data_IF_036476480523
#
_entry.id   IF_036476480523
#
_cell.length_a   1.000
_cell.length_b   1.000
_cell.length_c   1.000
_cell.angle_alpha   90.00
_cell.angle_beta   90.00
_cell.angle_gamma   90.00
#
_symmetry.space_group_name_H-M   'P 1'
#
loop_
_entity.id
_entity.type
_entity.pdbx_description
1 polymer ?
#
# COMPACT_ATOMS: atom_id res chain seq x y z
N UNK A 1 54.54 54.85 47.45
CA UNK A 1 55.03 53.56 47.11
C UNK A 1 54.09 52.95 46.69
N UNK A 2 53.61 52.87 44.91
CA UNK A 2 54.20 52.16 44.14
C UNK A 2 53.63 50.60 44.29
N UNK A 3 53.06 50.29 43.31
CA UNK A 3 52.57 49.61 42.24
C UNK A 3 51.63 49.29 41.25
N UNK A 4 51.90 49.55 39.89
CA UNK A 4 51.12 49.77 38.72
C UNK A 4 50.66 48.01 38.51
N UNK A 5 50.13 47.56 38.43
CA UNK A 5 49.68 46.50 37.41
C UNK A 5 48.57 46.67 36.33
N UNK A 6 48.88 46.84 35.45
CA UNK A 6 47.65 47.25 34.13
C UNK A 6 47.61 45.13 33.48
N UNK A 7 46.42 45.33 33.34
CA UNK A 7 46.34 44.32 32.32
C UNK A 7 44.78 43.89 31.77
N UNK A 8 45.12 44.23 30.58
CA UNK A 8 44.38 44.09 29.04
C UNK A 8 43.25 44.03 28.73
N UNK A 9 42.17 44.65 28.33
CA UNK A 9 41.30 44.31 27.42
C UNK A 9 41.16 43.24 26.37
N UNK A 10 40.62 42.12 26.37
CA UNK A 10 40.87 41.44 25.16
C UNK A 10 38.94 41.40 24.67
N UNK A 11 38.32 42.58 23.80
CA UNK A 11 37.04 42.40 23.15
C UNK A 11 37.31 41.10 22.29
N UNK A 12 36.12 40.17 22.37
CA UNK A 12 36.25 39.35 21.52
C UNK A 12 35.06 39.64 20.56
N UNK A 13 35.54 39.63 19.29
CA UNK A 13 33.86 40.18 18.07
C UNK A 13 33.15 38.64 18.21
N UNK A 14 31.75 39.10 18.44
CA UNK A 14 30.80 38.06 18.26
C UNK A 14 30.51 38.53 17.03
N UNK A 15 30.78 37.23 16.21
CA UNK A 15 30.27 36.91 14.44
C UNK A 15 29.20 36.53 14.68
N UNK A 16 27.84 37.24 14.77
CA UNK A 16 26.79 36.03 14.49
C UNK A 16 26.42 35.39 13.28
N UNK A 17 26.77 34.38 13.41
CA UNK A 17 26.31 33.77 12.21
C UNK A 17 24.85 33.59 11.81
N UNK A 18 24.71 34.34 11.29
CA UNK A 18 23.08 34.01 10.51
C UNK A 18 22.99 33.29 9.77
N UNK A 19 22.68 31.72 10.26
CA UNK A 19 22.39 31.09 8.80
C UNK A 19 20.70 31.15 8.94
N UNK A 20 20.87 31.78 7.24
CA UNK A 20 19.60 31.76 6.36
C UNK A 20 19.14 30.38 5.83
N UNK A 21 18.28 30.09 7.01
CA UNK A 21 17.09 29.02 6.66
C UNK A 21 16.72 29.17 5.21
N UNK A 22 17.46 29.23 3.77
CA UNK A 22 16.12 28.96 2.78
C UNK A 22 15.57 27.87 2.69
N UNK A 23 14.73 27.84 3.50
CA UNK A 23 13.30 26.95 2.84
C UNK A 23 13.75 26.92 1.54
N UNK A 24 13.53 26.11 1.01
CA UNK A 24 13.55 26.11 -0.44
C UNK A 24 11.88 24.98 -0.67
N UNK A 25 10.77 26.26 -1.08
CA UNK A 25 9.50 25.87 -1.05
C UNK A 25 9.66 25.39 -2.46
N UNK A 26 9.20 24.06 -2.46
CA UNK A 26 8.63 22.74 -3.40
C UNK A 26 8.12 23.39 -4.70
N UNK A 27 8.48 23.41 -5.62
CA UNK A 27 7.45 23.63 -7.06
C UNK A 27 6.41 22.99 -6.60
N UNK A 28 5.35 23.31 -6.26
CA UNK A 28 4.02 22.77 -6.20
C UNK A 28 3.76 21.78 -6.85
N UNK A 29 3.36 20.53 -6.99
CA UNK A 29 3.00 19.28 -7.92
C UNK A 29 4.64 18.50 -8.21
N UNK A 30 5.39 18.75 -7.67
CA UNK A 30 6.49 17.58 -7.85
C UNK A 30 6.94 16.48 -6.48
N UNK A 31 6.39 15.53 -7.32
CA UNK A 31 7.00 14.12 -6.04
C UNK A 31 8.64 14.23 -5.97
N UNK A 32 8.91 13.17 -5.05
CA UNK A 32 9.92 13.30 -4.52
C UNK A 32 10.65 12.06 -4.24
N UNK A 33 11.14 10.93 -4.51
CA UNK A 33 11.63 9.73 -4.20
C UNK A 33 12.64 9.70 -3.70
N UNK A 34 12.66 8.95 -2.35
CA UNK A 34 14.11 8.63 -1.57
C UNK A 34 14.01 7.08 -1.78
N UNK A 35 15.86 6.87 -2.31
CA UNK A 35 15.70 5.44 -2.23
C UNK A 35 17.36 5.15 -1.93
N UNK A 36 17.27 3.92 -1.81
CA UNK A 36 19.16 2.97 -1.61
C UNK A 36 19.47 2.64 -2.57
N UNK A 37 20.53 3.12 -3.25
CA UNK A 37 21.05 2.68 -4.46
C UNK A 37 22.38 1.09 -4.06
N UNK A 38 23.02 0.44 -4.81
CA UNK A 38 23.28 -0.69 -4.42
C UNK A 38 24.56 -0.48 -3.34
N UNK A 39 25.25 0.69 -3.21
CA UNK A 39 26.04 0.77 -2.20
C UNK A 39 25.58 1.56 -0.88
N UNK A 40 24.35 1.11 -0.93
CA UNK A 40 23.43 1.33 0.57
C UNK A 40 23.78 3.01 0.62
N UNK A 41 23.59 3.83 -0.24
CA UNK A 41 23.56 5.48 -0.25
C UNK A 41 22.38 5.77 -0.40
N UNK A 42 21.65 6.67 0.09
CA UNK A 42 20.48 7.15 0.27
C UNK A 42 20.90 8.18 -0.75
N UNK A 43 19.51 8.60 -1.68
CA UNK A 43 19.47 9.53 -2.55
C UNK A 43 18.09 9.81 -2.78
N UNK A 44 17.67 11.12 -3.62
CA UNK A 44 16.56 11.89 -3.50
C UNK A 44 16.40 12.33 -5.06
N UNK A 45 15.61 11.92 -5.53
CA UNK A 45 14.97 12.40 -6.76
C UNK A 45 14.18 13.07 -6.66
N UNK A 46 13.83 13.80 -7.72
CA UNK A 46 12.40 14.91 -8.07
C UNK A 46 11.82 15.09 -9.58
N UNK A 47 10.74 14.97 -9.43
CA UNK A 47 10.00 14.71 -10.64
C UNK A 47 8.61 14.28 -10.73
N UNK A 48 8.37 14.00 -11.99
CA UNK A 48 6.94 13.12 -12.16
C UNK A 48 6.88 12.11 -11.84
N UNK A 49 6.58 11.18 -10.89
CA UNK A 49 5.80 9.41 -10.88
C UNK A 49 5.20 9.31 -11.85
N UNK A 50 5.69 8.45 -13.06
CA UNK A 50 4.71 8.32 -14.18
C UNK A 50 4.36 6.87 -13.86
N UNK A 51 5.43 6.28 -13.39
CA UNK A 51 4.64 4.68 -12.95
C UNK A 51 4.89 4.20 -11.78
N UNK A 52 4.25 3.90 -10.62
CA UNK A 52 4.72 2.79 -9.78
C UNK A 52 3.70 1.71 -9.53
N UNK A 53 4.62 0.74 -9.82
CA UNK A 53 4.21 -0.94 -9.73
C UNK A 53 4.83 -1.19 -8.30
N UNK A 54 4.58 -2.62 -7.48
CA UNK A 54 5.10 -3.25 -6.60
C UNK A 54 6.85 -3.31 -6.88
N UNK A 55 7.01 -3.74 -8.29
CA UNK A 55 8.72 -3.92 -8.09
C UNK A 55 9.35 -2.58 -8.78
N UNK A 56 8.80 -1.34 -9.07
CA UNK A 56 9.49 -0.40 -9.41
C UNK A 56 8.73 0.98 -9.75
N UNK A 57 9.67 2.03 -9.25
CA UNK A 57 8.82 3.37 -9.34
C UNK A 57 9.90 4.16 -10.32
N UNK A 58 8.88 4.14 -11.50
CA UNK A 58 9.46 5.36 -12.75
C UNK A 58 9.15 6.65 -12.43
N UNK A 59 10.22 7.45 -12.48
CA UNK A 59 10.04 9.06 -12.46
C UNK A 59 10.84 10.05 -13.35
N UNK A 60 10.11 10.89 -14.03
CA UNK A 60 10.40 12.00 -14.72
C UNK A 60 11.05 13.25 -14.27
N UNK A 61 12.00 13.48 -14.87
CA UNK A 61 12.83 14.61 -14.06
C UNK A 61 12.89 15.37 -15.49
N UNK A 62 12.94 17.11 -14.50
CA UNK A 62 12.84 18.17 -15.14
C UNK A 62 13.79 18.36 -16.99
N UNK A 63 15.04 17.27 -16.83
CA UNK A 63 15.27 17.01 -17.98
C UNK A 63 14.11 16.51 -19.26
N UNK A 64 13.05 15.51 -18.56
CA UNK A 64 12.51 14.70 -19.28
C UNK A 64 13.03 13.50 -19.53
N UNK A 65 14.06 13.12 -19.09
CA UNK A 65 14.84 11.43 -18.26
C UNK A 65 13.70 10.72 -17.13
N UNK A 66 13.72 9.27 -17.93
CA UNK A 66 13.08 9.14 -17.03
C UNK A 66 13.92 7.71 -16.42
N UNK A 67 13.75 8.12 -15.21
CA UNK A 67 15.00 7.17 -14.21
C UNK A 67 13.93 6.06 -13.66
N UNK A 68 14.60 4.92 -13.17
CA UNK A 68 13.93 3.89 -12.51
C UNK A 68 14.43 3.16 -11.16
N UNK A 69 14.00 3.25 -10.21
CA UNK A 69 14.21 2.86 -8.92
C UNK A 69 13.44 1.60 -8.35
N UNK A 70 13.86 0.51 -7.77
CA UNK A 70 13.38 -0.89 -7.28
C UNK A 70 12.69 -0.68 -5.84
N UNK A 71 11.70 -0.81 -6.13
CA UNK A 71 10.42 -0.82 -4.88
C UNK A 71 11.21 -1.28 -3.81
N UNK A 72 11.58 -2.39 -3.54
CA UNK A 72 12.28 -3.19 -2.45
C UNK A 72 13.57 -1.73 -1.75
N UNK A 73 13.74 -0.75 -2.84
CA UNK A 73 15.05 0.31 -2.18
C UNK A 73 14.39 1.70 -1.86
N UNK A 74 13.42 1.51 -2.33
CA UNK A 74 12.28 2.88 -1.82
C UNK A 74 12.19 3.08 -0.80
N UNK A 75 12.99 4.22 -0.17
CA UNK A 75 12.71 4.66 1.46
C UNK A 75 11.30 5.57 1.84
N UNK A 76 10.98 6.59 0.78
CA UNK A 76 10.08 7.19 0.98
C UNK A 76 9.58 7.82 -0.30
N UNK A 77 8.01 8.25 -0.48
CA UNK A 77 7.44 9.14 -1.66
C UNK A 77 6.53 9.99 -0.67
N UNK A 78 6.93 11.28 -1.32
CA UNK A 78 6.54 12.28 -1.06
C UNK A 78 5.78 12.64 -1.88
N UNK A 79 4.61 13.60 -1.64
CA UNK A 79 3.94 14.54 -3.07
C UNK A 79 2.73 15.65 -2.44
N UNK A 80 2.34 16.26 -3.22
CA UNK A 80 1.42 17.38 -2.34
C UNK A 80 0.39 16.67 -2.87
N UNK A 81 -0.36 16.38 -1.50
CA UNK A 81 -1.76 15.96 -1.58
C UNK A 81 -2.96 16.99 -1.28
N UNK A 82 -4.25 16.58 -2.02
CA UNK A 82 -5.39 17.43 -1.90
C UNK A 82 -5.94 17.81 -0.31
N UNK A 83 -6.68 18.86 0.20
CA UNK A 83 -7.13 18.79 1.12
C UNK A 83 -7.61 17.68 1.45
N UNK A 84 -8.59 17.55 0.55
CA UNK A 84 -9.50 15.64 0.74
C UNK A 84 -8.66 15.21 0.68
N UNK A 85 -7.68 14.60 0.62
CA UNK A 85 -6.84 13.42 0.73
C UNK A 85 -6.42 13.68 2.70
N UNK A 86 -5.64 14.72 2.86
CA UNK A 86 -5.40 14.63 4.13
C UNK A 86 -6.76 14.57 4.79
N UNK A 87 -7.65 15.51 4.84
CA UNK A 87 -8.37 15.14 5.74
C UNK A 87 -8.91 13.43 5.68
N UNK A 88 -9.26 12.87 4.69
CA UNK A 88 -9.44 11.37 4.77
C UNK A 88 -8.49 10.73 5.71
N UNK A 89 -6.99 11.20 5.42
CA UNK A 89 -5.97 9.92 6.19
C UNK A 89 -6.39 10.47 7.89
N UNK A 90 -6.73 11.54 7.72
CA UNK A 90 -7.14 11.83 9.72
C UNK A 90 -8.60 11.14 10.19
N UNK A 91 -8.97 11.15 9.24
CA UNK A 91 -10.60 10.15 9.14
C UNK A 91 -10.38 9.06 9.63
N UNK A 92 -8.93 8.38 8.54
CA UNK A 92 -9.31 7.04 8.52
C UNK A 92 -8.39 6.47 9.95
N UNK A 93 -7.34 7.27 9.84
CA UNK A 93 -6.14 7.39 11.20
C UNK A 93 -7.41 6.80 12.93
N UNK A 94 -8.19 8.07 12.70
CA UNK A 94 -9.36 8.29 13.67
C UNK A 94 -10.23 6.87 13.96
N UNK A 95 -10.60 6.27 12.59
CA UNK A 95 -11.28 4.93 12.52
C UNK A 95 -12.80 5.87 12.27
N UNK A 96 -12.67 6.81 11.23
CA UNK A 96 -13.88 7.15 11.11
C UNK A 96 -14.40 6.94 9.50
N UNK A 97 -14.19 5.48 9.41
CA UNK A 97 -14.16 5.06 7.98
C UNK A 97 -15.31 5.53 7.29
N UNK A 98 -16.34 5.96 7.77
CA UNK A 98 -17.76 6.52 7.15
C UNK A 98 -17.23 7.94 6.08
N UNK A 99 -17.14 8.90 7.02
CA UNK A 99 -15.94 10.17 6.87
C UNK A 99 -15.05 9.79 5.82
N UNK A 100 -14.54 9.10 6.27
CA UNK A 100 -12.86 8.91 5.49
C UNK A 100 -13.43 8.21 3.95
N UNK A 101 -14.19 7.19 3.71
CA UNK A 101 -14.45 7.16 2.80
C UNK A 101 -14.86 7.75 1.64
N UNK A 102 -15.70 9.09 2.31
CA UNK A 102 -16.12 10.13 1.22
C UNK A 102 -15.34 10.92 1.11
N UNK A 103 -14.35 11.71 2.01
CA UNK A 103 -13.45 12.29 1.82
C UNK A 103 -12.20 11.49 0.78
N UNK A 104 -11.84 10.40 1.06
CA UNK A 104 -11.36 9.29 -0.36
C UNK A 104 -11.80 9.76 -1.79
N UNK A 105 -13.31 9.44 -1.83
CA UNK A 105 -13.73 9.47 -2.79
C UNK A 105 -13.65 10.99 -3.96
N UNK A 106 -13.96 11.54 -3.17
CA UNK A 106 -13.64 13.52 -3.41
C UNK A 106 -12.30 13.64 -4.31
N UNK A 107 -11.21 13.30 -2.62
CA UNK A 107 -9.75 13.35 -3.63
C UNK A 107 -9.76 12.45 -5.20
N UNK A 108 -10.24 10.86 -4.95
CA UNK A 108 -10.10 10.40 -6.12
C UNK A 108 -10.60 11.27 -6.89
N UNK A 109 -11.78 11.85 -7.36
CA UNK A 109 -12.44 12.75 -8.46
C UNK A 109 -11.27 14.39 -8.62
N UNK A 110 -10.47 14.45 -8.01
CA UNK A 110 -9.71 15.67 -8.14
C UNK A 110 -8.12 15.44 -8.20
N UNK A 111 -8.09 13.98 -8.00
CA UNK A 111 -6.54 13.58 -8.10
C UNK A 111 -6.83 13.40 -9.96
N UNK A 112 -5.42 13.69 -10.58
CA UNK A 112 -4.74 13.42 -11.90
C UNK A 112 -4.25 12.21 -11.99
N UNK A 113 -2.96 12.25 -11.05
CA UNK A 113 -2.04 11.10 -11.26
C UNK A 113 -2.54 9.77 -11.28
N UNK A 114 -2.15 9.07 -11.55
CA UNK A 114 -2.92 7.43 -11.98
C UNK A 114 -2.51 6.69 -10.36
N UNK A 115 -1.35 6.66 -10.17
CA UNK A 115 -0.22 5.92 -9.24
C UNK A 115 -1.16 6.68 -7.97
N UNK A 116 -1.56 8.02 -7.91
CA UNK A 116 -1.88 8.39 -6.36
C UNK A 116 -3.76 7.80 -6.20
N UNK A 117 -4.24 8.24 -7.59
CA UNK A 117 -5.71 7.42 -7.98
C UNK A 117 -5.99 5.84 -7.42
N UNK A 118 -4.82 5.42 -7.73
CA UNK A 118 -4.38 3.84 -6.83
C UNK A 118 -4.38 3.66 -5.74
N UNK A 119 -4.08 4.48 -4.84
CA UNK A 119 -3.38 4.64 -3.46
C UNK A 119 -4.78 4.92 -2.74
N UNK A 120 -5.93 6.14 -3.40
CA UNK A 120 -7.10 6.83 -2.79
C UNK A 120 -7.89 5.73 -3.01
N UNK A 121 -7.57 4.56 -4.23
CA UNK A 121 -8.68 3.09 -4.18
C UNK A 121 -8.52 2.34 -3.14
N UNK A 122 -7.24 2.47 -2.96
CA UNK A 122 -6.51 1.26 -1.99
C UNK A 122 -6.96 1.57 -0.66
N UNK A 123 -6.84 2.70 0.08
CA UNK A 123 -7.67 3.57 1.35
C UNK A 123 -9.25 3.35 1.18
N UNK A 124 -10.12 3.68 0.04
CA UNK A 124 -11.23 3.20 0.08
C UNK A 124 -11.82 1.93 0.18
N UNK A 125 -10.68 0.67 -0.34
CA UNK A 125 -11.09 -0.59 0.03
C UNK A 125 -11.08 -1.15 1.52
N UNK A 126 -10.24 -0.66 2.06
CA UNK A 126 -10.19 -0.45 3.55
C UNK A 126 -10.87 -0.50 4.39
N UNK A 127 -11.24 1.06 3.97
CA UNK A 127 -12.75 1.63 4.49
C UNK A 127 -13.74 0.88 4.23
N UNK A 128 -14.03 0.69 2.90
CA UNK A 128 -15.21 -0.28 2.91
C UNK A 128 -15.04 -1.63 3.58
N UNK A 129 -14.13 -2.42 4.13
CA UNK A 129 -13.90 -3.91 4.95
C UNK A 129 -13.90 -3.56 6.21
N UNK A 130 -13.64 -2.04 6.39
CA UNK A 130 -14.07 -2.00 7.90
C UNK A 130 -15.00 -1.59 8.10
N UNK A 131 -16.32 -1.34 7.49
CA UNK A 131 -17.46 -1.28 7.25
C UNK A 131 -18.20 -2.09 6.99
N UNK A 132 -17.84 -3.37 7.31
CA UNK A 132 -18.03 -4.59 6.35
C UNK A 132 -19.31 -4.63 5.19
N UNK A 133 -18.27 -4.10 4.37
CA UNK A 133 -19.09 -3.84 2.77
C UNK A 133 -17.71 -4.51 2.34
N UNK A 134 -18.04 -5.86 2.04
CA UNK A 134 -17.02 -6.42 1.70
C UNK A 134 -17.23 -6.68 -0.24
N UNK A 135 -18.16 -6.67 -0.52
CA UNK A 135 -18.90 -6.32 -1.81
C UNK A 135 -17.93 -5.20 -2.57
N UNK A 136 -18.44 -4.65 -2.11
CA UNK A 136 -18.21 -3.01 -2.26
C UNK A 136 -16.59 -3.09 -2.78
N UNK A 137 -15.64 -3.12 -1.42
CA UNK A 137 -14.05 -3.24 -1.43
C UNK A 137 -13.75 -3.95 -2.37
N UNK A 138 -14.28 -5.06 -3.05
CA UNK A 138 -13.75 -5.83 -3.94
C UNK A 138 -14.37 -5.71 -5.71
N UNK A 139 -15.13 -4.36 -5.39
CA UNK A 139 -15.54 -4.09 -6.86
C UNK A 139 -14.56 -3.03 -7.54
N UNK A 140 -14.16 -2.39 -5.74
CA UNK A 140 -12.82 -1.26 -5.89
C UNK A 140 -11.74 -2.07 -6.28
N UNK A 141 -10.99 -2.90 -5.42
CA UNK A 141 -10.12 -3.96 -5.37
C UNK A 141 -9.58 -4.45 -7.15
N UNK A 142 -10.93 -5.02 -7.46
CA UNK A 142 -10.83 -5.33 -8.83
C UNK A 142 -10.57 -4.44 -9.74
N UNK A 143 -10.92 -3.06 -9.84
CA UNK A 143 -10.98 -1.60 -11.15
C UNK A 143 -9.26 -2.16 -10.91
N UNK A 144 -8.89 -1.72 -9.34
CA UNK A 144 -7.50 -1.67 -9.07
C UNK A 144 -6.73 -2.22 -9.69
N UNK A 145 -6.82 -3.91 -9.86
CA UNK A 145 -6.12 -5.04 -10.14
C UNK A 145 -6.11 -4.83 -12.05
N UNK A 146 -7.58 -4.73 -12.41
CA UNK A 146 -7.53 -4.54 -13.59
C UNK A 146 -7.29 -3.95 -15.17
N UNK A 147 -6.86 -2.33 -13.95
CA UNK A 147 -6.07 -0.91 -14.43
C UNK A 147 -4.45 -1.93 -14.44
N UNK A 148 -3.80 -2.19 -13.20
CA UNK A 148 -2.40 -2.43 -13.01
C UNK A 148 -2.44 -4.33 -12.39
N UNK A 149 -2.24 -4.77 -13.07
CA UNK A 149 -2.32 -5.88 -12.69
C UNK A 149 -0.99 -6.25 -11.50
N UNK A 150 0.03 -5.23 -11.91
CA UNK A 150 1.00 -5.38 -11.02
C UNK A 150 1.09 -4.54 -9.75
N UNK A 151 -0.10 -3.56 -9.12
CA UNK A 151 -0.60 -3.23 -8.72
C UNK A 151 0.63 -3.54 -7.14
N UNK A 152 0.69 -2.41 -6.41
CA UNK A 152 1.81 -2.52 -4.90
C UNK A 152 0.29 -2.98 -3.85
N UNK A 153 -1.04 -2.89 -4.07
CA UNK A 153 -2.52 -2.75 -3.43
C UNK A 153 -2.84 -4.09 -3.52
N UNK A 154 -1.61 -5.30 -3.91
CA UNK A 154 -2.29 -6.58 -3.26
C UNK A 154 -2.50 -7.01 -1.86
N UNK A 155 -2.09 -6.55 -1.20
CA UNK A 155 -2.19 -6.50 0.37
C UNK A 155 -3.22 -5.96 0.84
N UNK A 156 -3.90 -4.75 0.49
CA UNK A 156 -5.61 -4.98 0.27
C UNK A 156 -6.38 -5.66 -0.16
N UNK A 157 -6.14 -6.95 -0.41
CA UNK A 157 -6.78 -7.33 -1.10
C UNK A 157 -8.50 -7.67 -0.11
N UNK A 158 -9.60 -7.95 -0.59
CA UNK A 158 -10.93 -8.31 0.45
C UNK A 158 -10.99 -9.69 0.50
N UNK A 159 -10.06 -10.25 1.11
CA UNK A 159 -10.37 -11.91 1.48
C UNK A 159 -10.74 -11.95 2.97
N UNK A 160 -11.30 -12.84 2.98
CA UNK A 160 -11.68 -13.57 4.39
C UNK A 160 -10.85 -14.39 5.39
N UNK A 161 -10.55 -14.00 6.41
CA UNK A 161 -9.10 -14.65 6.97
C UNK A 161 -10.02 -15.66 8.37
N UNK A 162 -11.45 -15.02 8.27
CA UNK A 162 -12.46 -15.82 9.44
C UNK A 162 -13.31 -17.02 8.77
N UNK A 163 -13.29 -17.55 9.69
CA UNK A 163 -15.18 -18.58 9.38
C UNK A 163 -15.71 -17.50 9.63
N UNK A 164 -16.11 -17.11 10.41
CA UNK A 164 -17.00 -16.25 10.94
C UNK A 164 -17.58 -15.04 10.08
N UNK A 165 -18.41 -15.47 8.51
CA UNK A 165 -18.23 -14.34 7.65
C UNK A 165 -20.10 -14.09 7.84
N UNK A 166 -20.63 -12.95 8.35
CA UNK A 166 -21.98 -12.71 8.52
C UNK A 166 -22.69 -12.60 7.52
N UNK A 167 -23.66 -13.20 7.64
CA UNK A 167 -25.18 -13.05 6.66
C UNK A 167 -24.94 -11.86 5.40
N UNK A 168 -24.98 -11.00 5.94
CA UNK A 168 -24.82 -9.61 4.85
C UNK A 168 -23.65 -9.86 3.78
N UNK A 169 -22.69 -10.32 4.38
CA UNK A 169 -21.41 -10.22 3.32
C UNK A 169 -21.47 -11.96 2.50
N UNK A 170 -22.54 -12.85 3.13
CA UNK A 170 -22.52 -14.41 1.88
C UNK A 170 -23.59 -13.69 0.71
N UNK A 171 -24.24 -12.58 1.01
CA UNK A 171 -25.03 -12.58 -0.49
C UNK A 171 -24.15 -11.48 -1.40
N UNK A 172 -23.34 -11.62 -1.34
CA UNK A 172 -21.95 -10.84 -2.58
C UNK A 172 -22.38 -11.64 -3.86
N UNK A 173 -21.65 -10.97 -5.10
CA UNK A 173 -21.90 -11.82 -6.59
C UNK A 173 -20.38 -13.11 -6.01
N UNK A 174 -20.55 -13.53 -5.27
CA UNK A 174 -19.12 -14.54 -5.14
C UNK A 174 -19.29 -15.76 -6.08
N UNK A 175 -20.72 -16.40 -6.31
CA UNK A 175 -20.84 -17.11 -7.28
C UNK A 175 -20.44 -16.82 -8.69
N UNK A 176 -21.05 -15.53 -9.11
CA UNK A 176 -21.00 -14.97 -10.16
C UNK A 176 -19.21 -14.99 -10.35
N UNK A 177 -18.02 -14.52 -9.76
CA UNK A 177 -16.63 -14.29 -9.44
C UNK A 177 -16.07 -15.82 -9.08
N UNK A 178 -16.81 -16.42 -8.52
CA UNK A 178 -16.03 -17.93 -8.91
C UNK A 178 -15.64 -18.36 -10.05
N UNK A 179 -16.53 -18.20 -11.18
CA UNK A 179 -16.03 -18.54 -12.79
C UNK A 179 -15.74 -17.32 -13.53
N UNK A 180 -15.62 -16.25 -12.57
CA UNK A 180 -14.76 -14.64 -13.58
C UNK A 180 -13.58 -15.55 -14.16
N UNK A 181 -13.07 -14.63 -15.57
CA UNK A 181 -12.07 -15.18 -15.93
C UNK A 181 -10.74 -14.44 -15.44
N UNK A 182 -11.20 -13.56 -14.58
CA UNK A 182 -9.88 -12.79 -13.71
C UNK A 182 -9.87 -13.58 -12.48
N UNK A 183 -8.10 -14.26 -12.55
CA UNK A 183 -7.94 -14.54 -11.24
C UNK A 183 -8.04 -14.21 -9.55
N UNK A 184 -7.77 -12.90 -9.84
CA UNK A 184 -8.29 -11.98 -8.38
C UNK A 184 -9.58 -12.19 -7.82
N UNK A 185 -10.67 -11.95 -8.74
CA UNK A 185 -12.27 -12.15 -8.94
C UNK A 185 -12.15 -13.33 -8.15
N UNK A 186 -11.55 -14.46 -8.95
CA UNK A 186 -11.65 -15.84 -8.23
C UNK A 186 -11.27 -16.32 -7.09
N UNK A 187 -10.62 -15.65 -6.76
CA UNK A 187 -9.67 -15.49 -5.14
C UNK A 187 -10.44 -14.97 -4.36
N UNK A 188 -11.04 -13.63 -4.43
CA UNK A 188 -11.87 -13.55 -3.64
C UNK A 188 -13.32 -13.74 -3.19
N UNK A 189 -13.71 -14.56 -4.22
CA UNK A 189 -14.81 -15.31 -4.42
C UNK A 189 -14.72 -16.76 -3.29
N UNK A 190 -13.45 -17.22 -4.08
CA UNK A 190 -13.60 -18.75 -3.25
C UNK A 190 -13.09 -18.26 -1.59
N UNK A 191 -12.55 -17.00 -1.63
CA UNK A 191 -12.35 -16.97 0.40
C UNK A 191 -13.72 -16.87 1.03
N UNK A 192 -14.39 -15.73 0.68
CA UNK A 192 -16.06 -15.57 1.01
C UNK A 192 -16.63 -16.75 1.01
N UNK A 193 -16.67 -17.59 0.23
CA UNK A 193 -17.70 -19.08 -0.13
C UNK A 193 -16.60 -19.94 0.85
N UNK A 194 -15.30 -20.17 1.05
CA UNK A 194 -15.39 -21.47 2.00
C UNK A 194 -16.15 -21.29 3.25
N UNK A 195 -16.23 -20.65 3.78
CA UNK A 195 -17.20 -20.45 5.26
C UNK A 195 -18.82 -20.59 5.18
N UNK A 196 -18.97 -21.38 4.31
CA UNK A 196 -20.14 -21.81 3.84
C UNK A 196 -21.01 -23.27 3.04
N UNK A 197 -21.71 -23.31 2.44
CA UNK A 197 -22.46 -24.54 1.50
C UNK A 197 -21.66 -25.02 0.59
N UNK A 198 -20.92 -23.81 -0.20
CA UNK A 198 -19.77 -23.68 -1.33
C UNK A 198 -18.78 -24.01 -0.90
N UNK A 199 -18.49 -24.36 0.13
CA UNK A 199 -16.85 -24.37 0.38
C UNK A 199 -16.14 -25.99 -0.69
N UNK A 200 -16.47 -27.07 -0.96
CA UNK A 200 -15.63 -28.03 -1.97
C UNK A 200 -15.51 -27.16 -3.44
N UNK A 201 -16.33 -26.60 -3.50
CA UNK A 201 -16.27 -25.35 -5.28
C UNK A 201 -15.13 -24.63 -4.98
N UNK A 202 -15.51 -23.51 -3.61
CA UNK A 202 -14.34 -22.86 -3.21
C UNK A 202 -12.60 -23.53 -3.37
N UNK A 203 -12.70 -24.66 -2.54
CA UNK A 203 -11.24 -25.69 -2.11
C UNK A 203 -11.18 -25.83 -3.86
N UNK A 204 -11.84 -26.40 -4.55
CA UNK A 204 -11.27 -26.70 -6.13
C UNK A 204 -11.02 -25.82 -6.58
N UNK A 205 -11.82 -24.28 -6.63
CA UNK A 205 -11.03 -23.26 -7.38
C UNK A 205 -9.86 -22.45 -6.68
N UNK A 206 -9.58 -22.59 -5.52
CA UNK A 206 -8.40 -22.54 -4.89
C UNK A 206 -6.85 -22.96 -4.75
N UNK A 207 -7.33 -24.12 -5.24
CA UNK A 207 -6.40 -25.55 -6.26
C UNK A 207 -5.97 -25.27 -7.11
N UNK A 208 -6.89 -24.99 -7.97
CA UNK A 208 -6.84 -24.33 -9.16
C UNK A 208 -5.69 -22.95 -9.45
N UNK A 209 -6.17 -21.75 -8.78
CA UNK A 209 -5.00 -20.96 -8.81
C UNK A 209 -3.91 -20.85 -8.03
N UNK A 210 -3.49 -22.13 -7.49
CA UNK A 210 -2.52 -22.56 -7.61
C UNK A 210 -1.48 -22.70 -8.71
N UNK A 211 -1.45 -22.52 -9.85
CA UNK A 211 -1.58 -22.69 -10.87
C UNK A 211 -1.36 -21.45 -11.86
N UNK A 212 -1.68 -20.45 -11.87
CA UNK A 212 -2.23 -18.94 -11.63
C UNK A 212 -0.68 -18.61 -12.53
N UNK A 213 -0.73 -17.57 -13.28
CA UNK A 213 0.59 -17.60 -13.83
C UNK A 213 0.87 -15.86 -12.77
N UNK A 214 0.42 -15.83 -12.03
CA UNK A 214 0.74 -14.81 -11.18
C UNK A 214 0.86 -15.44 -9.69
N UNK A 215 2.19 -15.11 -9.44
CA UNK A 215 2.86 -15.12 -7.78
C UNK A 215 1.99 -15.14 -6.88
N UNK A 216 1.79 -13.17 -6.75
CA UNK A 216 1.00 -13.25 -5.56
C UNK A 216 -0.69 -13.91 -5.38
N UNK A 217 -0.94 -14.72 -6.40
CA UNK A 217 -2.61 -15.20 -7.08
C UNK A 217 -2.02 -16.74 -6.04
N UNK A 218 -0.73 -17.25 -6.77
CA UNK A 218 -0.98 -18.24 -6.28
C UNK A 218 -0.58 -18.55 -4.61
N UNK A 219 0.61 -17.41 -4.43
CA UNK A 219 0.51 -17.64 -3.02
C UNK A 219 -0.67 -17.09 -1.78
N UNK A 220 -1.15 -16.16 -2.01
CA UNK A 220 -2.73 -15.92 -1.53
C UNK A 220 -3.78 -16.81 -1.88
N UNK A 221 -3.37 -18.10 -2.72
CA UNK A 221 -4.72 -18.85 -3.02
C UNK A 221 -3.91 -19.97 -1.65
N UNK A 222 -2.91 -20.40 -1.77
CA UNK A 222 -2.09 -21.31 -0.86
C UNK A 222 -2.61 -20.85 0.37
N UNK A 223 -2.08 -19.56 0.88
CA UNK A 223 -2.68 -19.22 2.19
C UNK A 223 -4.01 -19.40 2.52
N UNK A 224 -4.44 -19.18 1.56
CA UNK A 224 -6.23 -19.64 1.85
C UNK A 224 -6.93 -20.59 2.36
N UNK A 225 -6.11 -21.45 1.45
CA UNK A 225 -6.58 -23.45 2.11
C UNK A 225 -5.86 -23.63 3.07
N UNK A 226 -4.77 -22.63 4.35
CA UNK A 226 -4.88 -23.07 5.59
C UNK A 226 -5.18 -22.95 6.44
N UNK A 227 -6.07 -21.71 6.26
CA UNK A 227 -7.57 -22.06 6.69
C UNK A 227 -8.15 -22.76 7.22
N UNK A 228 -8.35 -23.66 6.58
CA UNK A 228 -9.12 -25.24 6.35
C UNK A 228 -8.30 -26.30 6.99
N UNK A 229 -7.43 -26.18 7.39
CA UNK A 229 -6.38 -26.83 7.72
C UNK A 229 -5.69 -26.65 9.62
N UNK A 230 -6.09 -25.19 9.99
CA UNK A 230 -5.65 -24.72 11.13
C UNK A 230 -5.89 -25.30 12.44
N UNK A 231 -6.92 -26.24 12.12
CA UNK A 231 -8.02 -27.23 13.20
C UNK A 231 -7.23 -28.26 13.56
N UNK A 232 -6.32 -29.10 12.58
CA UNK A 232 -5.36 -30.22 12.45
C UNK A 232 -4.31 -30.20 11.91
N UNK A 233 -4.02 -28.66 12.23
CA UNK A 233 -2.39 -28.08 11.94
C UNK A 233 -1.50 -28.51 13.71
N UNK A 234 -0.39 -29.18 13.15
CA UNK A 234 0.54 -29.58 14.33
C UNK A 234 1.69 -28.31 14.13
N UNK A 235 2.77 -28.08 15.05
CA UNK A 235 3.69 -27.07 14.84
C UNK A 235 4.35 -27.12 14.11
N UNK A 236 4.91 -28.51 12.83
CA UNK A 236 5.60 -28.51 11.94
C UNK A 236 4.87 -27.81 10.44
N UNK A 237 3.22 -27.84 10.71
CA UNK A 237 2.65 -27.36 9.81
C UNK A 237 2.91 -25.85 9.80
N UNK A 238 2.87 -25.19 11.06
CA UNK A 238 2.86 -24.02 11.22
C UNK A 238 4.02 -23.29 11.23
N UNK A 239 5.14 -24.07 11.44
CA UNK A 239 6.69 -23.61 10.90
C UNK A 239 6.93 -23.04 9.36
N UNK A 240 6.32 -23.84 8.56
CA UNK A 240 6.00 -24.70 7.01
C UNK A 240 5.32 -23.14 6.41
N UNK A 241 4.41 -23.28 6.72
CA UNK A 241 3.58 -21.79 6.51
C UNK A 241 3.97 -20.45 7.19
N UNK A 242 4.90 -20.62 8.13
CA UNK A 242 5.70 -19.24 8.52
C UNK A 242 6.92 -18.68 7.52
N UNK A 243 7.46 -20.17 7.28
CA UNK A 243 8.28 -20.41 6.13
C UNK A 243 7.91 -19.28 4.91
N UNK A 244 6.82 -19.82 4.23
CA UNK A 244 6.21 -19.78 3.19
C UNK A 244 6.05 -18.21 3.03
N UNK A 245 5.04 -17.96 4.48
CA UNK A 245 4.61 -16.78 4.69
C UNK A 245 5.53 -15.44 4.52
N UNK A 246 7.04 -15.93 5.09
CA UNK A 246 8.36 -14.72 4.80
C UNK A 246 8.84 -14.69 3.41
N UNK A 247 8.28 -15.50 2.63
CA UNK A 247 9.09 -15.96 1.21
C UNK A 247 7.79 -14.87 0.23
N UNK A 248 6.71 -14.85 0.95
CA UNK A 248 5.48 -14.04 0.03
C UNK A 248 6.06 -12.09 -0.16
N UNK A 249 6.00 -11.65 -1.04
CA UNK A 249 6.38 -10.41 -1.70
C UNK A 249 6.42 -9.58 -0.33
N UNK A 250 6.92 -8.69 0.04
CA UNK A 250 6.83 -7.60 1.45
C UNK A 250 5.57 -6.80 1.12
N UNK A 251 4.67 -6.38 2.10
CA UNK A 251 4.10 -5.20 1.95
C UNK A 251 4.53 -3.93 2.10
#
# INVERSE_FOLDING_TARGET
MKHRYGGNSNLVPLWSLVCVLVATAGVPGEDRVRWQNDRGERIEWRGEIVAYTAREVQLKNAAGRVVKASADRLLQVTYDRSEAHQQADALLAAGEFDQAAEKYQAAFREEARSWVKEELAASLVRCQMSLNQPTSAAKIFLAIVTENSESRFWPVIPLTWTADVPADARRGPWNDWLHDKRPAARLIAASWLWAGNQQAEAETTLRELLRDESATVRQLAAAQQWRGQIVRANVADVERWDAEWRDMPDD
#
